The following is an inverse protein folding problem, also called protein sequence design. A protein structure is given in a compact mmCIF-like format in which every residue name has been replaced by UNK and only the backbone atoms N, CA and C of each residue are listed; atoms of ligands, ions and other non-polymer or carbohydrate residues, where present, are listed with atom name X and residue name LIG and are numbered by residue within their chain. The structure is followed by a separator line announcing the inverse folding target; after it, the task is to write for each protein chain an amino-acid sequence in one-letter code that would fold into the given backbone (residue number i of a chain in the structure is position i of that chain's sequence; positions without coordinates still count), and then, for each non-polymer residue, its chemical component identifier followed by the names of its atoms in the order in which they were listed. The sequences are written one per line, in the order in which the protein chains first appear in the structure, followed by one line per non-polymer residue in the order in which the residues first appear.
data_IF_651685760645
#
_entry.id   IF_651685760645
#
_cell.length_a   1.000
_cell.length_b   1.000
_cell.length_c   1.000
_cell.angle_alpha   90.00
_cell.angle_beta   90.00
_cell.angle_gamma   90.00
#
_symmetry.space_group_name_H-M   'P 1'
#
loop_
_entity.id
_entity.type
_entity.pdbx_description
1 polymer ?
#
# COMPACT_ATOMS: atom_id res chain seq x y z
N UNK A 1 -29.94 -44.81 -32.49
CA UNK A 1 -30.46 -43.12 -31.54
C UNK A 1 -31.55 -44.28 -30.02
N UNK A 2 -30.91 -44.69 -29.06
CA UNK A 2 -31.67 -44.27 -27.82
C UNK A 2 -31.50 -43.78 -26.89
N UNK A 3 -32.93 -43.02 -27.47
CA UNK A 3 -33.48 -42.12 -26.98
C UNK A 3 -32.59 -40.62 -25.40
N UNK A 4 -32.65 -39.66 -25.32
CA UNK A 4 -32.25 -38.51 -25.01
C UNK A 4 -33.35 -38.62 -23.73
N UNK A 5 -34.39 -39.30 -23.99
CA UNK A 5 -35.73 -40.02 -23.25
C UNK A 5 -35.04 -40.56 -21.76
N UNK A 6 -34.65 -41.87 -22.14
CA UNK A 6 -33.88 -42.68 -20.90
C UNK A 6 -33.00 -41.99 -20.03
N UNK A 7 -32.27 -41.48 -20.55
CA UNK A 7 -30.96 -40.38 -19.61
C UNK A 7 -31.08 -39.48 -18.77
N UNK A 8 -32.56 -38.76 -19.62
CA UNK A 8 -32.94 -38.02 -18.87
C UNK A 8 -34.30 -38.98 -17.65
N UNK A 9 -34.59 -39.66 -18.04
CA UNK A 9 -35.35 -40.10 -16.65
C UNK A 9 -34.55 -41.08 -16.14
N UNK A 10 -33.61 -41.30 -16.19
CA UNK A 10 -32.30 -42.02 -15.01
C UNK A 10 -32.17 -41.11 -14.37
N UNK A 11 -31.63 -39.89 -14.79
CA UNK A 11 -31.12 -38.56 -14.07
C UNK A 11 -32.44 -38.12 -12.91
N UNK A 12 -33.42 -38.12 -13.73
CA UNK A 12 -34.83 -37.68 -12.51
C UNK A 12 -34.49 -38.42 -11.50
N UNK A 13 -34.82 -40.11 -11.64
CA UNK A 13 -34.79 -40.76 -10.52
C UNK A 13 -33.94 -41.11 -9.89
N UNK A 14 -32.60 -40.43 -10.42
CA UNK A 14 -31.41 -41.15 -9.65
C UNK A 14 -31.31 -40.94 -8.05
N UNK A 15 -30.59 -41.26 -7.19
CA UNK A 15 -30.80 -40.92 -5.66
C UNK A 15 -30.32 -39.77 -5.22
N UNK A 16 -29.56 -39.54 -5.91
CA UNK A 16 -29.06 -37.82 -5.64
C UNK A 16 -29.31 -36.74 -6.44
N UNK A 17 -30.50 -37.26 -7.40
CA UNK A 17 -30.92 -36.69 -8.34
C UNK A 17 -32.07 -35.33 -8.17
N UNK A 18 -32.74 -34.41 -9.32
CA UNK A 18 -32.93 -33.48 -8.64
C UNK A 18 -34.30 -33.41 -8.09
N UNK A 19 -34.61 -34.29 -7.93
CA UNK A 19 -36.22 -35.24 -6.37
C UNK A 19 -35.65 -34.81 -5.26
N UNK A 20 -34.49 -34.59 -4.72
CA UNK A 20 -33.81 -35.16 -3.82
C UNK A 20 -32.87 -34.14 -3.19
N UNK A 21 -32.85 -33.70 -1.66
CA UNK A 21 -32.15 -32.55 -1.45
C UNK A 21 -30.76 -32.69 -1.33
N UNK A 22 -30.45 -33.63 -1.88
CA UNK A 22 -28.85 -34.44 -2.43
C UNK A 22 -28.11 -33.66 -3.58
N UNK A 23 -29.32 -32.88 -4.36
CA UNK A 23 -28.80 -32.35 -5.65
C UNK A 23 -29.00 -31.26 -4.91
N UNK A 24 -30.10 -30.22 -4.79
CA UNK A 24 -30.34 -28.96 -4.57
C UNK A 24 -29.59 -28.21 -3.04
N UNK A 25 -29.08 -29.00 -2.48
CA UNK A 25 -28.81 -28.49 -1.42
C UNK A 25 -26.51 -28.19 -1.98
N UNK A 26 -26.31 -28.71 -2.48
CA UNK A 26 -24.82 -28.52 -3.71
C UNK A 26 -25.49 -27.24 -4.59
N UNK A 27 -26.66 -27.71 -5.22
CA UNK A 27 -26.70 -26.37 -6.35
C UNK A 27 -26.79 -24.95 -5.89
N UNK A 28 -27.32 -24.61 -5.08
CA UNK A 28 -27.40 -23.87 -3.98
C UNK A 28 -26.11 -22.99 -3.56
N UNK A 29 -25.15 -24.33 -2.99
CA UNK A 29 -24.12 -23.64 -2.66
C UNK A 29 -22.89 -23.04 -3.46
N UNK A 30 -23.36 -23.08 -5.03
CA UNK A 30 -22.61 -22.45 -5.81
C UNK A 30 -22.81 -20.69 -5.90
N UNK A 31 -23.52 -20.07 -5.32
CA UNK A 31 -24.13 -18.85 -4.89
C UNK A 31 -22.76 -18.73 -4.44
N UNK A 32 -22.02 -19.06 -3.75
CA UNK A 32 -20.91 -19.11 -2.28
C UNK A 32 -19.21 -18.77 -3.73
N UNK A 33 -19.22 -19.96 -4.12
CA UNK A 33 -17.93 -20.49 -5.48
C UNK A 33 -18.24 -18.53 -6.48
N UNK A 34 -19.64 -18.56 -6.92
CA UNK A 34 -19.45 -17.50 -7.79
C UNK A 34 -19.07 -15.87 -7.09
N UNK A 35 -19.58 -15.53 -5.95
CA UNK A 35 -19.49 -14.67 -4.61
C UNK A 35 -17.74 -14.39 -5.13
N UNK A 36 -17.33 -15.93 -4.04
CA UNK A 36 -15.76 -16.00 -3.77
C UNK A 36 -15.03 -15.83 -5.32
N UNK A 37 -15.30 -16.01 -6.67
CA UNK A 37 -14.79 -15.45 -8.16
C UNK A 37 -15.21 -13.85 -8.19
N UNK A 38 -16.37 -13.85 -7.54
CA UNK A 38 -16.49 -12.05 -8.37
C UNK A 38 -15.87 -11.47 -6.88
N UNK A 39 -15.39 -11.29 -5.60
CA UNK A 39 -14.35 -11.20 -5.12
C UNK A 39 -12.86 -11.22 -4.86
N UNK A 40 -12.50 -11.68 -6.15
CA UNK A 40 -11.36 -12.08 -7.10
C UNK A 40 -10.80 -10.21 -7.27
N UNK A 41 -12.05 -9.69 -7.84
CA UNK A 41 -11.73 -8.11 -8.28
C UNK A 41 -11.42 -7.14 -6.91
N UNK A 42 -11.96 -7.90 -6.14
CA UNK A 42 -12.40 -7.07 -4.36
C UNK A 42 -10.31 -6.82 -4.04
N UNK A 43 -10.22 -5.13 -3.45
CA UNK A 43 -9.10 -5.30 -2.76
C UNK A 43 -8.95 -6.04 -1.72
N UNK A 44 -7.62 -6.93 -2.11
CA UNK A 44 -7.17 -8.15 -0.86
C UNK A 44 -7.12 -7.67 0.63
N UNK A 45 -7.07 -6.41 1.18
CA UNK A 45 -6.76 -5.41 2.31
C UNK A 45 -8.44 -5.64 2.86
N UNK A 46 -9.35 -5.59 1.93
CA UNK A 46 -10.60 -5.82 2.65
C UNK A 46 -11.37 -7.48 2.51
N UNK A 47 -10.14 -8.13 2.89
CA UNK A 47 -11.09 -9.84 2.59
C UNK A 47 -10.90 -10.07 4.44
N UNK A 48 -11.22 -10.50 4.51
CA UNK A 48 -11.32 -11.36 5.95
C UNK A 48 -10.55 -12.39 5.89
N UNK A 49 -9.48 -12.62 7.15
CA UNK A 49 -8.67 -13.67 7.30
C UNK A 49 -9.75 -14.69 7.90
N UNK A 50 -10.34 -14.41 8.95
CA UNK A 50 -11.02 -16.16 9.37
C UNK A 50 -12.27 -16.18 8.27
N UNK A 51 -12.84 -15.14 7.76
CA UNK A 51 -13.71 -16.02 6.74
C UNK A 51 -13.35 -16.94 5.61
N UNK A 52 -12.07 -16.66 5.00
CA UNK A 52 -11.24 -17.29 4.09
C UNK A 52 -10.68 -18.64 4.34
N UNK A 53 -10.50 -18.70 5.60
CA UNK A 53 -9.77 -19.76 6.70
C UNK A 53 -10.90 -20.54 6.80
N UNK A 54 -11.61 -20.24 7.20
CA UNK A 54 -13.03 -20.96 7.28
C UNK A 54 -13.45 -22.08 6.21
N UNK A 55 -13.59 -21.00 4.70
CA UNK A 55 -13.95 -21.43 3.81
C UNK A 55 -13.23 -22.37 3.30
N UNK A 56 -11.94 -21.98 3.16
CA UNK A 56 -10.67 -22.87 3.08
C UNK A 56 -11.07 -24.33 3.78
N UNK A 57 -10.87 -24.26 4.75
CA UNK A 57 -11.11 -25.51 5.75
C UNK A 57 -12.17 -26.22 5.70
N UNK A 58 -13.86 -25.46 6.06
CA UNK A 58 -14.70 -26.36 5.55
C UNK A 58 -14.78 -26.58 4.16
N UNK A 59 -14.46 -25.74 3.11
CA UNK A 59 -14.46 -26.45 1.70
C UNK A 59 -13.82 -28.46 1.79
N UNK A 60 -12.67 -27.42 2.39
CA UNK A 60 -11.89 -29.04 2.08
C UNK A 60 -11.64 -30.39 2.91
N UNK A 61 -11.89 -30.33 4.15
CA UNK A 61 -12.96 -30.62 5.06
C UNK A 61 -14.18 -31.24 4.72
N UNK A 62 -15.32 -31.07 3.90
CA UNK A 62 -16.39 -31.73 3.82
C UNK A 62 -16.36 -32.27 2.02
N UNK A 63 -15.57 -32.14 1.31
CA UNK A 63 -15.10 -32.59 0.61
C UNK A 63 -14.81 -34.25 0.30
N UNK A 64 -14.05 -34.70 1.73
CA UNK A 64 -13.65 -35.49 1.97
C UNK A 64 -14.80 -36.85 2.27
N UNK A 65 -15.82 -35.96 3.05
CA UNK A 65 -17.09 -36.27 3.59
C UNK A 65 -18.09 -36.89 2.60
N UNK A 66 -18.35 -36.01 1.30
CA UNK A 66 -18.95 -36.14 0.16
C UNK A 66 -18.58 -37.72 -0.63
N UNK A 67 -16.97 -38.66 0.05
CA UNK A 67 -17.45 -39.77 -1.05
C UNK A 67 -17.82 -40.94 0.02
N UNK A 68 -18.09 -40.57 1.93
CA UNK A 68 -17.84 -41.43 2.80
C UNK A 68 -19.19 -41.80 3.07
N UNK A 69 -20.25 -40.92 2.43
CA UNK A 69 -22.03 -40.96 2.38
C UNK A 69 -22.24 -41.57 0.94
N UNK A 70 -23.52 -42.55 1.50
CA UNK A 70 -24.25 -43.37 0.68
C UNK A 70 -25.52 -42.95 0.35
N UNK A 71 -25.94 -42.93 -1.08
CA UNK A 71 -24.85 -42.40 -2.14
C UNK A 71 -23.42 -41.66 -2.57
N UNK A 72 -22.25 -41.73 -3.04
CA UNK A 72 -21.79 -40.84 -3.25
C UNK A 72 -22.36 -39.53 -3.68
N UNK A 73 -22.01 -38.31 -2.91
CA UNK A 73 -22.56 -36.75 -3.89
C UNK A 73 -21.52 -36.23 -4.53
N UNK A 74 -20.85 -36.43 -5.79
CA UNK A 74 -20.26 -35.26 -6.40
C UNK A 74 -20.41 -33.96 -6.57
N UNK A 75 -21.68 -33.93 -6.84
CA UNK A 75 -22.21 -32.45 -7.59
C UNK A 75 -21.54 -31.63 -5.69
N UNK A 76 -22.07 -32.35 -4.29
CA UNK A 76 -21.35 -31.77 -3.56
C UNK A 76 -20.05 -31.79 -2.93
N UNK A 77 -19.59 -32.59 -3.32
CA UNK A 77 -18.00 -32.51 -3.50
C UNK A 77 -17.35 -31.53 -4.39
N UNK A 78 -17.77 -31.43 -5.20
CA UNK A 78 -17.39 -30.65 -6.51
C UNK A 78 -17.65 -29.37 -6.09
N UNK A 79 -18.68 -29.16 -5.58
CA UNK A 79 -19.07 -27.21 -5.14
C UNK A 79 -18.38 -27.26 -3.75
N UNK A 80 -17.93 -28.16 -2.73
CA UNK A 80 -17.11 -27.86 -1.81
C UNK A 80 -15.45 -27.54 -1.87
N UNK A 81 -15.00 -28.62 -2.97
CA UNK A 81 -13.59 -28.21 -3.49
C UNK A 81 -13.22 -26.96 -4.36
N UNK A 82 -14.08 -26.43 -4.72
CA UNK A 82 -14.03 -24.60 -5.27
C UNK A 82 -14.04 -23.67 -4.24
N UNK A 83 -15.29 -24.11 -3.23
CA UNK A 83 -15.44 -22.99 -2.11
C UNK A 83 -13.67 -22.92 -1.04
N UNK A 84 -13.50 -24.15 -1.05
CA UNK A 84 -12.30 -24.82 -0.35
C UNK A 84 -11.16 -23.73 -1.17
N UNK A 85 -10.66 -23.70 -2.25
CA UNK A 85 -10.22 -23.19 -3.52
C UNK A 85 -9.78 -21.77 -3.48
N UNK A 86 -11.42 -21.35 -3.64
CA UNK A 86 -11.11 -20.00 -3.79
C UNK A 86 -10.85 -19.31 -2.07
N UNK A 87 -11.57 -20.22 -1.17
CA UNK A 87 -10.48 -19.69 0.26
C UNK A 87 -9.15 -19.34 0.44
N UNK A 88 -8.63 -20.63 0.03
CA UNK A 88 -7.02 -20.49 -0.20
C UNK A 88 -6.52 -19.30 -1.44
N UNK A 89 -7.04 -19.02 -2.21
CA UNK A 89 -6.57 -18.18 -3.10
C UNK A 89 -6.80 -16.88 -2.59
N UNK A 90 -7.79 -16.72 -1.86
CA UNK A 90 -8.17 -15.20 -1.41
C UNK A 90 -7.18 -15.15 -0.16
N UNK A 91 -6.48 -16.36 0.79
CA UNK A 91 -5.58 -16.42 1.76
C UNK A 91 -4.71 -15.86 1.33
N UNK A 92 -4.14 -16.82 0.08
CA UNK A 92 -2.70 -16.20 -0.83
C UNK A 92 -2.27 -14.95 -1.19
N UNK A 93 -3.52 -13.98 -1.57
CA UNK A 93 -3.55 -13.05 -1.84
C UNK A 93 -3.45 -11.74 -0.94
N UNK A 94 -3.86 -12.15 0.40
CA UNK A 94 -3.86 -11.63 1.85
C UNK A 94 -2.35 -11.71 2.10
N UNK A 95 -1.69 -13.02 1.68
CA UNK A 95 -0.42 -13.27 2.13
C UNK A 95 0.51 -12.22 1.69
N UNK A 96 0.82 -12.17 0.56
CA UNK A 96 1.41 -11.29 -0.45
C UNK A 96 1.18 -9.99 -0.13
N UNK A 97 -0.10 -9.74 -0.25
CA UNK A 97 -0.10 -7.94 0.63
C UNK A 97 0.73 -8.16 1.48
N UNK A 98 0.16 -8.90 2.86
CA UNK A 98 1.15 -8.85 3.84
C UNK A 98 2.51 -9.17 3.68
N UNK A 99 3.23 -9.70 3.29
CA UNK A 99 4.81 -9.89 2.78
C UNK A 99 4.85 -8.57 2.42
N UNK A 100 4.50 -7.49 1.45
CA UNK A 100 5.18 -6.29 1.14
C UNK A 100 4.59 -5.36 2.25
N UNK A 101 3.57 -5.38 3.14
CA UNK A 101 3.25 -4.56 4.34
C UNK A 101 4.46 -4.98 5.64
N UNK A 102 4.99 -5.50 5.72
CA UNK A 102 5.62 -6.25 6.66
C UNK A 102 7.39 -5.64 6.57
N UNK A 103 7.53 -5.52 5.37
CA UNK A 103 9.32 -5.32 5.37
C UNK A 103 9.51 -3.66 5.94
N UNK A 104 8.88 -2.28 5.53
CA UNK A 104 9.11 -1.58 6.16
C UNK A 104 8.97 -1.04 7.75
N UNK A 105 7.79 -1.90 7.80
CA UNK A 105 7.52 -1.58 9.15
C UNK A 105 8.65 -2.35 10.00
N UNK A 106 8.61 -3.70 9.67
CA UNK A 106 9.74 -4.30 10.32
C UNK A 106 11.27 -3.94 10.01
N UNK A 107 11.26 -3.16 9.06
CA UNK A 107 12.94 -2.74 9.08
C UNK A 107 13.49 -1.54 10.07
N UNK A 108 12.12 -0.58 10.51
CA UNK A 108 12.76 0.36 11.90
C UNK A 108 11.97 -0.69 13.28
N UNK A 109 11.46 -1.56 12.69
CA UNK A 109 10.93 -2.09 14.18
C UNK A 109 9.73 -1.70 14.78
N UNK A 110 9.00 -0.96 14.13
CA UNK A 110 7.77 -0.08 14.02
C UNK A 110 6.18 -0.96 14.35
N UNK A 111 5.59 -1.04 15.17
CA UNK A 111 4.35 -1.04 15.28
C UNK A 111 3.64 -1.14 13.81
N UNK A 112 3.03 -1.49 12.99
CA UNK A 112 2.03 -1.04 11.55
C UNK A 112 0.87 -0.02 12.63
N UNK A 113 0.85 0.92 12.26
CA UNK A 113 -0.06 2.37 12.74
C UNK A 113 -1.59 1.39 12.61
N UNK A 114 -2.49 1.66 13.49
CA UNK A 114 -3.78 1.68 13.17
C UNK A 114 -4.70 2.76 12.64
N UNK A 115 -3.63 3.85 12.69
CA UNK A 115 -4.61 4.74 12.30
C UNK A 115 -3.69 6.48 12.08
N UNK A 116 -3.95 6.82 10.79
CA UNK A 116 -2.66 7.75 10.19
C UNK A 116 -2.20 9.16 11.62
N UNK A 117 -0.93 9.21 11.36
CA UNK A 117 -0.50 10.66 11.79
C UNK A 117 0.57 10.82 10.98
N UNK A 118 0.77 12.80 11.51
CA UNK A 118 1.41 13.49 10.54
C UNK A 118 2.36 14.17 11.07
N UNK A 119 3.25 15.01 11.19
CA UNK A 119 4.47 16.04 11.59
C UNK A 119 4.73 16.88 10.04
N UNK A 120 4.70 17.99 11.12
CA UNK A 120 5.21 19.22 9.79
C UNK A 120 6.23 19.42 9.49
N UNK A 121 6.61 20.12 8.51
CA UNK A 121 7.95 20.36 7.88
C UNK A 121 7.83 21.95 7.71
N UNK A 122 8.88 22.84 7.60
CA UNK A 122 8.48 24.45 7.10
C UNK A 122 8.90 24.12 6.14
N UNK A 123 8.48 25.04 5.07
CA UNK A 123 9.16 25.54 3.98
C UNK A 123 10.15 25.62 3.25
N UNK A 124 11.33 26.61 4.50
CA UNK A 124 12.15 26.58 4.84
C UNK A 124 13.43 25.23 4.63
N UNK A 125 13.01 24.13 4.81
CA UNK A 125 13.62 23.22 4.14
C UNK A 125 13.51 22.58 2.76
N UNK A 126 12.81 23.30 2.05
CA UNK A 126 12.42 23.05 0.20
C UNK A 126 13.89 23.30 -0.18
N UNK A 127 14.03 22.13 -1.11
CA UNK A 127 15.05 22.04 -2.06
C UNK A 127 14.82 21.81 -3.45
N UNK A 128 15.23 22.67 -4.75
CA UNK A 128 14.58 21.60 -6.08
C UNK A 128 16.00 20.91 -6.31
N UNK A 129 15.65 19.99 -7.32
CA UNK A 129 16.39 19.71 -8.69
C UNK A 129 17.88 20.26 -8.31
N UNK A 130 18.84 19.81 -8.48
CA UNK A 130 20.11 20.58 -9.02
C UNK A 130 20.72 21.20 -7.35
N UNK A 131 20.25 21.20 -6.04
CA UNK A 131 20.89 21.61 -5.10
C UNK A 131 21.33 20.69 -3.87
N UNK A 132 21.94 20.92 -3.10
CA UNK A 132 22.50 20.22 -2.28
C UNK A 132 21.78 20.25 -0.44
N UNK A 133 21.61 18.89 0.21
CA UNK A 133 21.43 18.70 0.98
C UNK A 133 22.56 18.92 2.01
N UNK A 134 22.20 19.69 3.02
CA UNK A 134 23.05 20.25 4.14
C UNK A 134 23.03 19.29 5.22
N UNK A 135 23.62 18.38 5.84
CA UNK A 135 24.19 17.99 6.98
C UNK A 135 24.82 18.53 8.32
N UNK A 136 24.02 18.95 9.45
CA UNK A 136 24.63 19.43 10.46
C UNK A 136 25.51 18.34 11.13
N UNK A 137 26.63 19.26 11.49
CA UNK A 137 27.19 18.26 12.46
C UNK A 137 26.86 17.38 13.33
N UNK A 138 27.48 16.51 13.62
CA UNK A 138 27.14 15.23 14.56
C UNK A 138 25.41 14.59 14.37
N UNK A 139 24.99 15.13 12.72
CA UNK A 139 23.55 14.55 12.61
C UNK A 139 23.65 13.23 11.80
N UNK A 140 22.84 12.24 11.97
CA UNK A 140 23.04 11.09 11.08
C UNK A 140 21.38 11.12 10.25
N UNK A 141 21.73 11.64 9.32
CA UNK A 141 20.76 11.82 8.57
C UNK A 141 20.13 10.76 7.41
N UNK A 142 18.94 10.44 7.38
CA UNK A 142 18.48 9.18 6.62
C UNK A 142 17.59 9.82 5.43
N UNK A 143 17.46 9.27 4.21
CA UNK A 143 16.47 9.59 3.08
C UNK A 143 15.49 8.43 3.03
N UNK A 144 14.16 9.56 2.93
CA UNK A 144 12.75 8.37 2.43
C UNK A 144 12.20 9.33 1.50
N UNK A 145 12.61 8.49 0.17
CA UNK A 145 11.78 8.78 -0.53
C UNK A 145 10.23 8.50 -0.74
N UNK A 146 9.28 9.30 -1.15
CA UNK A 146 7.74 9.78 -1.22
C UNK A 146 7.27 10.07 -2.64
N UNK A 147 5.96 9.46 -2.97
CA UNK A 147 4.89 10.80 -3.70
C UNK A 147 4.86 11.83 -2.97
N UNK A 148 4.63 12.96 -3.32
CA UNK A 148 4.08 14.21 -2.83
C UNK A 148 2.63 14.55 -3.22
N UNK A 149 1.57 14.48 -2.74
CA UNK A 149 0.39 15.12 -3.05
C UNK A 149 0.15 16.89 -2.82
N UNK A 150 0.00 17.48 -3.92
CA UNK A 150 -0.12 19.05 -3.73
C UNK A 150 -1.61 19.85 -3.81
N UNK A 151 -2.15 20.28 -2.78
CA UNK A 151 -3.64 20.25 -2.62
C UNK A 151 -3.62 21.43 -3.77
N UNK A 152 -4.96 21.09 -4.38
CA UNK A 152 -5.04 21.95 -5.61
C UNK A 152 -6.19 23.09 -5.11
N UNK A 153 -7.11 23.14 -4.17
CA UNK A 153 -7.91 23.88 -3.44
C UNK A 153 -8.61 23.39 -1.77
N UNK A 154 -8.91 24.42 -1.21
CA UNK A 154 -8.91 24.79 0.02
C UNK A 154 -9.91 23.86 0.38
N UNK A 155 -9.44 22.32 1.72
CA UNK A 155 -9.89 21.63 1.85
C UNK A 155 -10.02 21.52 3.18
N UNK A 156 -11.54 21.32 3.93
CA UNK A 156 -11.70 20.48 5.26
C UNK A 156 -12.73 20.36 5.39
N UNK A 157 -12.69 19.53 6.46
CA UNK A 157 -13.80 17.92 7.12
C UNK A 157 -14.42 17.09 5.32
N UNK A 158 -13.14 17.01 5.18
CA UNK A 158 -13.34 16.13 3.40
C UNK A 158 -13.98 15.01 3.63
N UNK A 159 -15.16 14.34 2.94
CA UNK A 159 -15.37 12.82 3.06
C UNK A 159 -14.83 12.42 2.08
N UNK A 160 -14.43 10.98 1.93
CA UNK A 160 -13.83 10.12 1.47
C UNK A 160 -13.72 9.91 -0.36
N UNK A 161 -15.08 10.31 -0.37
CA UNK A 161 -16.07 10.33 -2.38
C UNK A 161 -15.57 11.73 -3.13
N UNK A 162 -14.72 12.97 -2.06
CA UNK A 162 -14.29 13.91 -2.79
C UNK A 162 -12.95 14.01 -2.44
N UNK A 163 -12.43 13.65 -1.61
CA UNK A 163 -10.71 13.24 -1.46
C UNK A 163 -10.01 13.60 -2.92
N UNK A 164 -9.88 13.21 -3.85
CA UNK A 164 -9.67 12.90 -5.16
C UNK A 164 -9.63 14.85 -6.19
N UNK A 165 -10.88 14.90 -5.61
CA UNK A 165 -11.01 16.71 -6.50
C UNK A 165 -10.21 17.75 -5.67
N UNK A 166 -9.72 17.51 -4.46
CA UNK A 166 -8.88 17.80 -3.87
C UNK A 166 -7.64 18.39 -4.47
N UNK A 167 -7.14 17.48 -5.10
CA UNK A 167 -5.55 17.00 -5.54
C UNK A 167 -5.14 18.46 -6.89
N UNK A 168 -4.54 18.61 -6.77
CA UNK A 168 -4.08 19.60 -8.06
C UNK A 168 -3.03 18.80 -8.85
N UNK A 169 -1.84 17.75 -8.19
CA UNK A 169 -1.07 17.28 -9.04
C UNK A 169 -0.05 16.60 -8.05
N UNK A 170 1.11 16.14 -8.42
CA UNK A 170 2.19 15.32 -7.56
C UNK A 170 3.38 15.52 -7.58
N UNK A 171 4.09 15.48 -6.62
CA UNK A 171 5.62 15.96 -6.79
C UNK A 171 6.22 14.39 -6.35
N UNK A 172 7.51 14.40 -7.11
CA UNK A 172 8.71 13.76 -6.35
C UNK A 172 9.43 14.36 -4.83
N UNK A 173 9.51 13.60 -3.86
CA UNK A 173 9.65 14.22 -2.96
C UNK A 173 10.91 13.37 -2.18
N UNK A 174 11.59 13.34 -1.27
CA UNK A 174 12.32 12.94 -0.13
C UNK A 174 12.07 13.61 0.99
N UNK A 175 11.74 12.61 2.25
CA UNK A 175 11.63 13.28 3.51
C UNK A 175 12.96 13.03 4.31
N UNK A 176 13.81 13.87 4.79
CA UNK A 176 15.25 13.94 5.40
C UNK A 176 15.21 13.63 6.50
N UNK A 177 15.64 12.93 7.45
CA UNK A 177 15.11 12.74 8.68
C UNK A 177 16.48 12.53 9.60
N UNK A 178 16.68 13.39 11.07
CA UNK A 178 17.65 13.71 11.49
C UNK A 178 17.83 12.28 12.83
N UNK A 179 17.76 10.99 12.04
CA UNK A 179 17.42 9.92 12.81
C UNK A 179 17.40 9.95 14.57
N UNK A 180 18.99 10.49 14.76
CA UNK A 180 19.52 10.54 15.67
C UNK A 180 18.82 11.51 16.60
N UNK A 181 18.52 12.41 15.95
CA UNK A 181 17.41 13.57 16.89
C UNK A 181 16.22 12.91 17.06
N UNK A 182 15.67 12.66 16.10
CA UNK A 182 14.27 11.37 16.04
C UNK A 182 14.41 10.52 17.56
N UNK A 183 15.19 9.94 17.42
CA UNK A 183 15.15 9.19 18.53
C UNK A 183 15.21 9.47 19.82
N UNK A 184 16.15 10.46 20.10
CA UNK A 184 16.39 11.40 21.12
C UNK A 184 14.97 11.95 21.51
N UNK A 185 14.33 12.29 20.88
CA UNK A 185 12.95 13.35 20.58
C UNK A 185 11.64 12.13 21.16
N UNK A 186 11.78 10.95 20.40
CA UNK A 186 11.18 9.79 20.99
C UNK A 186 11.17 9.50 22.20
N UNK A 187 12.19 9.00 23.02
CA UNK A 187 12.39 8.60 23.88
C UNK A 187 12.57 9.72 25.12
N UNK A 188 12.01 10.74 25.01
CA UNK A 188 11.90 12.03 25.31
C UNK A 188 10.51 12.27 25.98
N UNK A 189 9.79 11.60 24.71
CA UNK A 189 7.93 12.37 24.30
C UNK A 189 8.43 13.62 23.78
N UNK A 190 9.60 14.01 23.14
CA UNK A 190 9.73 15.75 22.19
C UNK A 190 9.10 15.75 21.20
N UNK A 191 8.41 16.86 20.40
CA UNK A 191 8.34 16.86 19.34
C UNK A 191 9.15 16.60 17.84
N UNK A 192 8.70 16.23 17.06
CA UNK A 192 9.90 15.66 15.67
C UNK A 192 10.05 16.80 15.10
N UNK A 193 9.99 17.80 15.36
CA UNK A 193 9.68 19.16 14.05
C UNK A 193 11.44 19.62 13.96
N UNK A 194 12.19 19.30 14.79
CA UNK A 194 13.65 19.71 14.89
C UNK A 194 14.07 18.67 14.05
N UNK A 195 13.86 17.45 13.84
CA UNK A 195 14.62 16.20 13.24
C UNK A 195 14.12 15.77 12.17
N UNK A 196 12.76 16.78 11.33
CA UNK A 196 12.27 16.52 10.21
C UNK A 196 12.29 17.79 9.74
N UNK A 197 12.35 19.51 10.50
CA UNK A 197 12.52 20.14 9.56
C UNK A 197 13.37 21.12 9.56
N UNK A 198 14.77 20.48 9.56
CA UNK A 198 16.22 21.01 9.06
C UNK A 198 16.07 21.95 7.76
N UNK A 199 16.93 23.06 7.05
CA UNK A 199 17.08 23.31 6.25
C UNK A 199 17.47 22.57 5.19
N UNK A 200 16.99 22.35 4.02
CA UNK A 200 17.58 21.43 2.97
C UNK A 200 17.10 20.28 3.10
N UNK A 201 15.66 19.72 4.01
CA UNK A 201 15.67 18.53 4.45
C UNK A 201 14.21 18.06 3.58
N UNK A 202 13.65 18.88 2.96
CA UNK A 202 12.37 18.49 2.02
C UNK A 202 13.10 18.70 0.07
N UNK A 203 14.13 17.85 -0.25
CA UNK A 203 13.70 18.46 -1.38
C UNK A 203 12.76 17.55 -2.25
N UNK A 204 12.42 18.52 -3.05
CA UNK A 204 11.00 18.20 -4.09
C UNK A 204 11.37 18.63 -5.28
N UNK A 205 10.80 17.84 -6.48
CA UNK A 205 10.31 18.98 -7.90
C UNK A 205 9.61 19.18 -7.86
N UNK A 206 9.68 19.41 -9.12
CA UNK A 206 8.32 20.63 -9.84
C UNK A 206 7.22 19.77 -9.94
N UNK A 207 6.00 20.37 -9.74
CA UNK A 207 4.74 19.82 -9.80
C UNK A 207 4.82 18.48 -11.29
N UNK A 208 4.15 17.75 -11.10
CA UNK A 208 3.63 16.70 -12.04
C UNK A 208 2.51 16.69 -11.94
N UNK A 209 2.02 17.04 -13.23
CA UNK A 209 0.35 17.52 -13.42
C UNK A 209 -0.27 15.85 -13.52
N UNK A 210 -1.80 16.32 -12.90
CA UNK A 210 -2.35 14.97 -12.49
C UNK A 210 -2.99 14.26 -13.40
N UNK A 211 -3.02 14.81 -14.39
CA UNK A 211 -3.34 13.82 -16.06
C UNK A 211 -2.19 12.65 -16.36
N UNK A 212 -0.88 12.92 -16.12
CA UNK A 212 0.20 11.92 -16.03
C UNK A 212 0.11 10.92 -15.37
N UNK A 213 -0.57 11.17 -14.32
CA UNK A 213 -0.47 10.04 -13.43
C UNK A 213 -2.26 9.68 -13.11
N UNK A 214 -2.42 8.80 -14.02
CA UNK A 214 -3.73 8.24 -13.70
C UNK A 214 -4.15 7.71 -12.91
N UNK A 215 -2.95 6.91 -12.12
CA UNK A 215 -3.58 6.20 -10.71
C UNK A 215 -2.48 6.21 -10.39
N UNK A 216 -2.45 7.04 -9.00
CA UNK A 216 -1.69 7.51 -7.73
C UNK A 216 -1.41 6.40 -7.14
N UNK A 217 -1.70 5.16 -7.12
CA UNK A 217 -1.27 4.06 -6.32
C UNK A 217 -0.96 3.05 -7.57
N UNK A 218 -0.58 3.50 -8.56
CA UNK A 218 0.63 2.52 -8.95
C UNK A 218 1.54 3.34 -9.71
N UNK A 219 2.26 3.73 -8.82
CA UNK A 219 3.79 4.44 -9.27
C UNK A 219 5.13 4.31 -8.47
N UNK A 220 5.60 3.84 -9.38
CA UNK A 220 7.38 3.34 -9.07
C UNK A 220 8.07 4.46 -8.53
N UNK A 221 8.69 4.63 -6.95
CA UNK A 221 9.74 5.37 -6.67
C UNK A 221 10.50 4.83 -6.44
N UNK A 222 11.78 5.35 -6.51
CA UNK A 222 13.24 4.90 -6.85
C UNK A 222 14.32 5.84 -5.99
N UNK A 223 15.23 5.47 -5.32
CA UNK A 223 16.02 6.09 -5.01
C UNK A 223 17.49 5.80 -4.98
N UNK A 224 18.64 6.20 -5.54
CA UNK A 224 19.93 5.89 -4.93
C UNK A 224 21.16 6.84 -4.77
N UNK A 225 21.92 6.58 -4.28
CA UNK A 225 22.90 7.31 -3.62
C UNK A 225 24.45 6.47 -4.47
N UNK A 226 25.02 7.56 -4.87
CA UNK A 226 26.03 7.55 -5.46
C UNK A 226 26.22 6.10 -6.51
N UNK A 227 25.03 5.65 -7.35
CA UNK A 227 24.97 4.99 -8.23
C UNK A 227 23.80 3.65 -7.71
N UNK A 228 24.22 3.26 -6.75
CA UNK A 228 23.42 1.80 -5.53
C UNK A 228 22.16 2.48 -5.37
N UNK A 229 21.21 1.57 -6.07
CA UNK A 229 19.63 2.10 -5.71
C UNK A 229 19.34 1.30 -4.11
N UNK A 230 19.31 2.33 -3.28
CA UNK A 230 18.94 2.46 -1.67
C UNK A 230 17.33 2.15 -1.64
N UNK A 231 16.54 2.76 -2.31
CA UNK A 231 15.15 2.43 -2.72
C UNK A 231 14.45 2.20 -3.66
N UNK A 232 13.12 0.81 -3.92
CA UNK A 232 12.36 1.14 -4.45
C UNK A 232 11.74 0.65 -4.55
N UNK A 233 9.98 1.05 -4.66
CA UNK A 233 8.76 0.76 -3.98
C UNK A 233 7.57 0.89 -4.99
N UNK A 234 6.93 0.51 -4.41
CA UNK A 234 5.21 0.76 -5.95
C UNK A 234 4.24 1.61 -4.63
N UNK A 235 3.46 2.63 -5.03
CA UNK A 235 2.67 3.60 -4.38
C UNK A 235 1.45 2.51 -3.74
N UNK A 236 1.31 1.26 -5.29
CA UNK A 236 0.30 0.33 -4.22
C UNK A 236 0.68 -0.21 -3.30
N UNK A 237 1.89 -0.38 -2.28
CA UNK A 237 2.42 -0.76 -0.89
C UNK A 237 1.90 0.16 -0.04
N UNK A 238 0.88 1.55 -0.63
CA UNK A 238 1.05 2.59 0.53
C UNK A 238 -0.36 1.75 1.77
N UNK A 239 0.23 1.95 2.90
CA UNK A 239 -0.51 1.41 4.16
C UNK A 239 -2.34 2.24 4.32
N UNK A 240 -2.17 3.85 3.97
CA UNK A 240 -3.21 4.55 4.27
C UNK A 240 -3.27 5.47 2.80
N UNK A 241 -4.15 4.96 1.71
CA UNK A 241 -4.21 5.70 0.80
C UNK A 241 -4.42 6.99 0.80
N UNK A 242 -4.06 7.81 -0.30
CA UNK A 242 -4.27 9.23 -0.85
C UNK A 242 -5.34 9.96 -0.16
N UNK A 243 -6.59 8.76 -0.47
CA UNK A 243 -7.89 10.18 0.13
C UNK A 243 -7.85 9.74 1.92
N UNK A 244 -7.52 8.47 2.22
CA UNK A 244 -7.63 8.43 3.62
C UNK A 244 -6.67 9.57 4.61
N UNK A 245 -5.50 9.78 3.96
CA UNK A 245 -4.32 10.85 4.44
C UNK A 245 -4.98 12.19 3.88
N UNK A 246 -6.02 13.04 3.22
CA UNK A 246 -6.41 14.16 3.15
C UNK A 246 -7.65 14.30 3.91
N UNK A 247 -8.37 12.99 3.74
CA UNK A 247 -9.47 12.95 5.02
C UNK A 247 -9.29 13.57 5.95
N UNK A 248 -8.04 12.35 6.74
CA UNK A 248 -8.08 12.68 7.93
C UNK A 248 -6.77 13.94 8.44
N UNK A 249 -6.03 14.45 7.84
CA UNK A 249 -5.43 15.46 8.22
C UNK A 249 -6.61 16.73 7.78
N UNK A 250 -7.75 16.64 6.80
CA UNK A 250 -8.67 17.46 6.22
C UNK A 250 -9.66 17.95 7.81
N UNK A 251 -9.82 17.07 9.24
CA UNK A 251 -10.63 16.59 10.25
C UNK A 251 -9.74 17.56 10.96
N UNK A 252 -8.29 17.46 11.25
CA UNK A 252 -7.59 17.94 12.02
C UNK A 252 -7.46 19.49 11.99
N UNK A 253 -6.49 19.87 10.92
CA UNK A 253 -6.42 21.30 10.00
C UNK A 253 -7.39 21.29 8.86
N UNK A 254 -7.44 22.73 8.46
CA UNK A 254 -7.70 22.96 7.32
C UNK A 254 -6.05 22.98 6.13
N UNK A 255 -6.76 22.28 4.91
CA UNK A 255 -5.44 22.18 3.82
C UNK A 255 -5.99 23.75 2.89
N UNK A 256 -4.37 23.81 2.64
CA UNK A 256 -4.97 24.80 1.96
C UNK A 256 -4.25 24.83 0.61
N UNK A 257 -4.87 25.29 -0.91
CA UNK A 257 -4.07 25.54 -1.91
C UNK A 257 -2.43 25.34 -1.89
N UNK A 258 -1.97 24.90 -2.58
CA UNK A 258 -0.56 24.69 -2.68
C UNK A 258 0.34 23.53 -1.17
N UNK A 259 -0.78 23.51 -0.54
CA UNK A 259 -0.20 22.28 0.80
C UNK A 259 0.33 21.21 0.04
N UNK A 260 1.31 20.61 0.61
CA UNK A 260 2.17 19.40 0.13
C UNK A 260 1.90 18.58 1.24
N UNK A 261 1.01 17.32 0.62
CA UNK A 261 0.91 16.21 2.05
C UNK A 261 2.63 15.07 1.33
N UNK A 262 2.91 14.49 1.75
CA UNK A 262 4.16 13.43 1.65
C UNK A 262 3.33 12.02 2.08
N UNK A 263 3.15 11.07 1.49
CA UNK A 263 2.34 9.80 1.57
C UNK A 263 3.17 9.05 1.97
N UNK A 264 4.30 9.06 2.43
CA UNK A 264 5.06 7.92 3.27
C UNK A 264 5.82 7.51 2.47
N UNK A 265 7.66 6.37 2.64
CA UNK A 265 8.24 6.05 1.95
C UNK A 265 8.39 4.11 1.99
N UNK A 266 8.69 3.97 0.85
CA UNK A 266 9.40 2.69 0.25
C UNK A 266 10.52 1.64 1.47
N UNK A 267 11.04 0.90 1.58
CA UNK A 267 11.80 0.01 2.61
C UNK A 267 13.17 0.68 1.92
N UNK A 268 13.98 0.46 2.48
CA UNK A 268 15.68 0.83 2.53
C UNK A 268 16.18 2.02 2.51
N UNK A 269 15.69 2.12 3.45
CA UNK A 269 15.90 3.50 4.31
C UNK A 269 17.17 3.42 4.93
N UNK A 270 18.57 4.42 4.67
CA UNK A 270 19.60 4.23 4.89
C UNK A 270 20.07 5.87 5.18
N UNK A 271 21.25 6.02 5.77
CA UNK A 271 22.19 7.37 6.21
C UNK A 271 22.77 7.64 4.78
N UNK A 272 22.79 9.39 4.97
CA UNK A 272 23.72 9.72 3.93
C UNK A 272 24.64 10.61 4.80
N UNK A 273 25.49 10.93 3.96
CA UNK A 273 26.76 11.55 4.65
C UNK A 273 27.50 12.74 3.46
N UNK A 274 27.97 13.65 3.68
CA UNK A 274 28.74 14.25 3.04
C UNK A 274 29.75 13.70 2.28
N UNK A 275 29.42 14.14 0.48
CA UNK A 275 30.21 13.79 -0.30
C UNK A 275 29.03 12.84 -1.13
N UNK A 276 28.20 12.35 -0.60
CA UNK A 276 27.25 11.75 -1.67
C UNK A 276 26.46 12.39 -2.64
N UNK A 277 26.20 11.46 -3.69
CA UNK A 277 25.17 11.83 -5.00
C UNK A 277 23.97 11.19 -4.45
N UNK A 278 22.93 11.99 -3.99
CA UNK A 278 21.57 10.70 -4.53
C UNK A 278 21.07 11.57 -5.95
N UNK A 279 20.22 10.22 -6.54
CA UNK A 279 19.55 10.43 -7.30
C UNK A 279 17.96 9.76 -6.98
N UNK A 280 17.00 10.10 -6.86
CA UNK A 280 15.44 10.01 -7.24
C UNK A 280 14.83 10.48 -7.92
N UNK A 281 13.78 8.96 -8.56
CA UNK A 281 12.79 8.56 -9.38
C UNK A 281 11.43 8.90 -8.92
N UNK A 282 10.40 9.28 -10.27
CA UNK A 282 9.20 8.51 -10.18
C UNK A 282 8.64 8.72 -11.32
N UNK A 283 7.88 7.47 -11.90
CA UNK A 283 7.87 6.84 -13.27
C UNK A 283 6.37 6.03 -13.22
N UNK A 284 5.66 5.68 -14.39
CA UNK A 284 4.52 4.63 -14.09
C UNK A 284 5.25 3.35 -14.24
N UNK A 285 4.79 2.38 -13.60
CA UNK A 285 5.51 1.19 -14.30
C UNK A 285 5.25 0.79 -15.38
N UNK A 286 6.07 0.36 -16.07
CA UNK A 286 6.88 -0.66 -17.00
C UNK A 286 6.58 0.22 -18.10
N UNK A 287 7.18 1.66 -17.76
CA UNK A 287 7.30 2.94 -18.92
C UNK A 287 8.94 3.41 -18.58
N UNK A 288 9.66 3.55 -19.24
CA UNK A 288 10.96 4.21 -19.54
C UNK A 288 11.22 5.36 -19.39
N UNK A 289 9.74 6.28 -19.54
CA UNK A 289 9.90 7.64 -18.78
C UNK A 289 10.11 7.94 -17.37
N UNK A 290 10.72 8.58 -17.07
CA UNK A 290 10.79 9.46 -15.64
C UNK A 290 9.61 10.80 -15.57
N UNK A 291 8.83 10.84 -15.13
CA UNK A 291 7.75 11.99 -15.02
C UNK A 291 8.55 13.16 -14.45
N UNK A 292 8.92 12.40 -12.76
CA UNK A 292 10.04 13.85 -12.03
C UNK A 292 11.10 13.13 -11.43
N UNK A 293 12.09 13.88 -11.53
CA UNK A 293 13.77 13.42 -11.04
C UNK A 293 14.28 14.34 -10.21
N UNK A 294 14.55 13.96 -9.12
CA UNK A 294 15.79 14.34 -8.44
C UNK A 294 16.93 14.15 -8.22
N UNK A 295 18.44 14.94 -8.44
CA UNK A 295 19.74 14.86 -8.93
C UNK A 295 20.16 15.79 -7.28
N UNK A 296 20.52 15.69 -6.41
CA UNK A 296 20.90 15.93 -5.24
C UNK A 296 22.65 15.84 -4.85
N UNK A 297 23.15 17.13 -4.71
CA UNK A 297 24.53 16.88 -3.88
C UNK A 297 24.16 16.73 -2.19
N UNK A 298 24.85 15.78 -1.67
CA UNK A 298 25.42 15.75 0.04
C UNK A 298 26.20 16.72 0.16
N UNK A 299 26.68 17.56 1.04
CA UNK A 299 27.59 18.26 2.05
C UNK A 299 26.97 18.79 3.16
N UNK A 300 28.32 18.82 4.33
CA UNK A 300 28.31 19.09 5.16
C UNK A 300 28.05 20.55 5.59
N UNK A 301 27.07 20.93 6.91
CA UNK A 301 26.12 22.33 7.01
C UNK A 301 27.54 23.25 7.83
N UNK A 302 27.96 24.32 6.39
CA UNK A 302 28.55 25.33 7.29
C UNK A 302 27.91 26.45 8.47
N UNK A 303 27.82 25.82 9.74
CA UNK A 303 27.37 26.95 11.03
C UNK A 303 27.17 26.39 12.11
N UNK A 304 26.90 27.10 12.93
CA UNK A 304 27.07 27.10 14.50
C UNK A 304 26.40 25.80 14.76
N UNK A 305 25.20 25.24 14.40
CA UNK A 305 24.63 24.29 14.84
C UNK A 305 25.43 22.92 14.73
N UNK A 306 25.77 22.59 15.57
CA UNK A 306 26.35 21.09 16.31
C UNK A 306 25.19 20.12 17.11
N UNK A 307 25.04 19.17 16.15
CA UNK A 307 24.41 18.37 17.10
C UNK A 307 25.00 17.14 18.32
N UNK A 308 24.87 17.29 19.76
CA UNK A 308 25.69 17.05 20.61
C UNK A 308 24.83 15.73 21.48
N UNK A 309 24.29 14.23 21.04
CA UNK A 309 23.40 13.62 21.13
C UNK A 309 23.47 12.36 21.08
#
# INVERSE_FOLDING_TARGET
MASAGSRFQAFMNHPAGPKTVFFWAPMMKWALVLAGIKDLSRPAEKLSVSQNFALALTGMIWVRYCFVITPVNYPLAAVNFFVGTNGLVQLGRIAHIGRNFADHAKELNNAVPTEPFFFLKPTSSYIGNGDSIEIPKGVVAHHEVELAVVIGSKARDVSPAKADSYIGGYALAIDMTARNMQDKAKKSGLPWSAAKGLDTFTPISSLVDKSLIPDPHNVDLWLSVDGEIRQRGNTSDMIFNIPDLIVYTSSIMTLEEGDVLLTGTPKGVSALHPGNQVRAGLQLPGESRILAELSLGVKERNGAFTFRG
#
